data_IF_214879823707
#
_entry.id   IF_214879823707
#
_cell.length_a   1.000
_cell.length_b   1.000
_cell.length_c   1.000
_cell.angle_alpha   90.00
_cell.angle_beta   90.00
_cell.angle_gamma   90.00
#
_symmetry.space_group_name_H-M   'P 1'
#
loop_
_entity.id
_entity.type
_entity.pdbx_description
1 polymer ?
#
# COMPACT_ATOMS: atom_id res chain seq x y z
N UNK A 1 -8.41 -6.32 2.36
CA UNK A 1 -7.23 -6.41 3.08
C UNK A 1 -6.01 -5.36 3.22
N UNK A 2 -6.09 -4.12 2.58
CA UNK A 2 -5.68 -3.09 2.73
C UNK A 2 -6.48 -2.16 3.53
N UNK A 3 -7.62 -1.88 3.05
CA UNK A 3 -8.89 -0.97 3.73
C UNK A 3 -8.77 -1.44 5.04
N UNK A 4 -9.01 -2.66 5.11
CA UNK A 4 -8.97 -2.54 6.98
C UNK A 4 -8.47 -2.46 8.20
N UNK A 5 -6.91 -2.47 7.27
CA UNK A 5 -5.43 -1.78 8.02
C UNK A 5 -5.48 -0.48 7.67
N UNK A 6 -6.28 0.19 7.22
CA UNK A 6 -6.20 1.58 7.04
C UNK A 6 -7.38 1.84 7.98
N UNK A 7 -8.26 0.96 8.39
CA UNK A 7 -9.29 0.87 9.05
C UNK A 7 -10.81 1.98 8.35
N UNK A 8 -10.52 1.32 6.54
CA UNK A 8 -11.87 2.00 6.27
C UNK A 8 -12.24 0.81 5.48
N UNK A 9 -13.36 0.76 4.95
CA UNK A 9 -14.04 -0.34 3.99
C UNK A 9 -13.58 -0.43 2.38
N UNK A 10 -13.46 -1.63 2.03
CA UNK A 10 -13.34 -1.74 0.69
C UNK A 10 -13.97 -0.99 -0.40
N UNK A 11 -15.11 -0.13 -0.52
CA UNK A 11 -15.29 0.67 -1.37
C UNK A 11 -15.26 2.10 -0.73
N UNK A 12 -15.22 2.43 -0.04
CA UNK A 12 -14.39 3.37 0.74
C UNK A 12 -13.03 3.93 0.02
N UNK A 13 -11.75 2.91 0.46
CA UNK A 13 -10.90 3.04 0.42
C UNK A 13 -10.14 3.23 -1.18
N UNK A 14 -11.47 2.58 -2.36
CA UNK A 14 -11.26 2.56 -3.73
C UNK A 14 -11.79 4.15 -3.90
N UNK A 15 -12.45 4.45 -3.18
CA UNK A 15 -13.21 5.77 -4.02
C UNK A 15 -12.24 6.72 -2.97
N UNK A 16 -11.64 6.90 -1.88
CA UNK A 16 -10.13 7.86 -1.90
C UNK A 16 -9.15 7.63 -2.68
N UNK A 17 -8.77 6.35 -2.95
CA UNK A 17 -7.71 6.36 -4.15
C UNK A 17 -8.53 7.05 -5.57
N UNK A 18 -9.56 7.29 -5.66
CA UNK A 18 -9.83 7.68 -6.87
C UNK A 18 -9.76 8.99 -6.42
N UNK A 19 -10.03 9.30 -5.35
CA UNK A 19 -10.30 11.03 -4.85
C UNK A 19 -8.75 11.52 -4.76
N UNK A 20 -7.67 10.50 -5.17
CA UNK A 20 -6.62 10.94 -4.70
C UNK A 20 -6.06 11.11 -3.34
N UNK A 21 -6.86 10.77 -2.06
CA UNK A 21 -6.81 10.88 -0.87
C UNK A 21 -6.08 10.33 -0.05
N UNK A 22 -5.82 9.14 -0.74
CA UNK A 22 -4.83 7.84 -0.18
C UNK A 22 -3.64 8.56 -0.20
N UNK A 23 -2.30 8.68 -0.28
CA UNK A 23 -0.97 8.96 -0.55
C UNK A 23 -0.79 7.36 -1.15
N UNK A 24 -0.22 7.06 -2.24
CA UNK A 24 0.68 5.28 -2.47
C UNK A 24 1.74 6.03 -3.04
N UNK A 25 3.07 5.23 -2.72
CA UNK A 25 4.19 4.79 -3.05
C UNK A 25 4.16 3.36 -3.79
N UNK A 26 4.66 3.59 -4.85
CA UNK A 26 4.62 2.35 -5.28
C UNK A 26 6.44 2.52 -5.88
N UNK A 27 7.63 1.35 -5.35
CA UNK A 27 8.46 1.07 -5.68
C UNK A 27 8.93 -0.23 -6.31
N UNK A 28 9.19 -0.41 -7.16
CA UNK A 28 9.61 -0.93 -8.37
C UNK A 28 11.43 -1.46 -7.99
N UNK A 29 10.81 -2.72 -7.52
CA UNK A 29 12.46 -3.40 -7.66
C UNK A 29 13.09 -3.94 -8.97
N UNK A 30 14.42 -3.29 -8.58
CA UNK A 30 15.30 -3.78 -10.16
C UNK A 30 16.14 -4.87 -10.04
N UNK A 31 16.69 -5.40 -10.89
CA UNK A 31 17.88 -5.83 -11.08
C UNK A 31 17.54 -7.48 -9.95
N UNK A 32 17.80 -7.47 -8.95
CA UNK A 32 18.19 -8.86 -8.41
C UNK A 32 16.20 -9.17 -7.45
N UNK A 33 15.52 -8.09 -7.53
CA UNK A 33 14.33 -7.78 -6.86
C UNK A 33 13.66 -7.73 -8.03
N UNK A 34 13.67 -7.71 -9.52
CA UNK A 34 13.16 -7.30 -10.58
C UNK A 34 12.09 -8.17 -10.49
N UNK A 35 10.91 -7.94 -10.78
CA UNK A 35 9.19 -8.94 -10.94
C UNK A 35 8.51 -8.53 -9.35
N UNK A 36 8.98 -7.75 -8.23
CA UNK A 36 8.92 -7.25 -7.10
C UNK A 36 8.41 -5.72 -7.07
N UNK A 37 6.89 -5.60 -6.86
CA UNK A 37 6.79 -4.40 -6.49
C UNK A 37 6.40 -4.00 -5.06
N UNK A 38 6.62 -2.72 -4.56
CA UNK A 38 6.35 -2.71 -2.96
C UNK A 38 5.50 -1.08 -2.99
N UNK A 39 4.50 -1.63 -2.60
CA UNK A 39 3.29 -0.38 -2.39
C UNK A 39 3.01 -0.17 -1.03
N UNK A 40 3.37 1.04 -0.62
CA UNK A 40 2.76 1.48 0.99
C UNK A 40 2.04 2.54 0.53
N UNK A 41 0.87 2.53 1.24
CA UNK A 41 -0.44 3.03 1.31
C UNK A 41 -0.28 3.80 2.38
N UNK A 42 -0.74 5.51 2.45
CA UNK A 42 -0.82 6.58 3.81
C UNK A 42 -2.00 6.93 3.62
N UNK A 43 -2.85 6.91 4.64
CA UNK A 43 -4.23 7.27 4.91
C UNK A 43 -4.10 7.56 6.78
N UNK A 44 -4.33 8.95 6.79
CA UNK A 44 -4.97 9.40 7.70
C UNK A 44 -3.79 9.31 9.25
N UNK A 45 -2.65 9.09 9.17
CA UNK A 45 -1.91 8.69 10.15
C UNK A 45 -1.50 7.57 9.95
N UNK A 46 -2.30 6.57 9.19
CA UNK A 46 -1.42 5.24 9.24
C UNK A 46 -1.32 4.43 8.14
N UNK A 47 -0.28 3.42 7.73
CA UNK A 47 0.28 2.85 6.76
C UNK A 47 0.27 1.65 6.38
N UNK A 48 0.05 1.14 5.75
CA UNK A 48 -0.19 -0.08 4.73
C UNK A 48 0.58 -0.79 3.86
N UNK A 49 1.72 -1.33 4.04
CA UNK A 49 2.74 -1.81 3.13
C UNK A 49 2.28 -3.35 2.33
N UNK A 50 2.13 -3.41 1.42
CA UNK A 50 1.61 -4.56 0.07
C UNK A 50 2.95 -5.23 -0.47
N UNK A 51 3.44 -5.96 -0.50
CA UNK A 51 4.28 -6.83 -1.82
C UNK A 51 2.98 -6.83 -2.97
N UNK A 52 3.41 -6.87 -4.09
CA UNK A 52 2.85 -7.36 -5.30
C UNK A 52 4.55 -8.04 -6.10
N UNK A 53 3.69 -8.98 -7.24
CA UNK A 53 4.75 -9.52 -8.29
C UNK A 53 4.59 -8.76 -9.03
N UNK A 54 5.25 -9.23 -10.31
CA UNK A 54 4.85 -8.25 -11.39
C UNK A 54 3.41 -8.51 -12.22
N UNK A 55 3.02 -9.95 -11.91
CA UNK A 55 1.47 -9.92 -12.49
C UNK A 55 0.32 -8.74 -11.47
N UNK A 56 1.19 -7.94 -10.16
CA UNK A 56 0.13 -7.23 -9.35
C UNK A 56 -0.81 -8.71 -8.42
N UNK A 57 -0.35 -9.69 -8.00
CA UNK A 57 -0.82 -10.20 -6.81
C UNK A 57 0.24 -10.37 -5.86
N UNK A 58 -1.05 -9.84 -4.87
CA UNK A 58 -0.22 -9.65 -3.36
C UNK A 58 0.34 -10.92 -2.76
N UNK A 59 1.43 -10.89 -2.81
CA UNK A 59 2.47 -11.52 -2.23
C UNK A 59 2.49 -11.43 -0.87
N UNK A 60 2.73 -10.09 -0.27
CA UNK A 60 2.53 -9.91 1.31
C UNK A 60 2.07 -8.85 1.77
N UNK A 61 1.19 -8.60 2.46
CA UNK A 61 0.86 -7.49 3.40
C UNK A 61 1.03 -7.53 4.74
N UNK A 62 1.91 -6.91 5.16
CA UNK A 62 2.46 -6.08 6.56
C UNK A 62 2.12 -4.61 7.11
N UNK A 63 1.50 -4.65 7.89
CA UNK A 63 1.31 -3.59 8.68
C UNK A 63 2.44 -2.92 9.88
N UNK A 64 3.55 -2.52 9.37
CA UNK A 64 4.80 -2.12 9.97
C UNK A 64 4.19 -0.84 10.65
N UNK A 65 3.67 -0.78 12.06
CA UNK A 65 3.04 0.00 12.64
C UNK A 65 3.76 1.44 12.63
N UNK A 66 3.35 2.24 12.90
CA UNK A 66 3.63 3.73 11.88
C UNK A 66 4.83 4.64 13.19
N UNK A 67 6.00 4.86 12.54
CA UNK A 67 6.48 6.26 12.64
C UNK A 67 6.40 7.05 11.39
N UNK A 68 5.94 8.36 11.57
CA UNK A 68 5.50 8.87 10.53
C UNK A 68 6.76 9.75 9.96
N UNK A 69 7.57 9.95 8.78
CA UNK A 69 8.46 10.56 8.39
C UNK A 69 8.00 12.10 8.66
N UNK A 70 9.10 12.53 9.66
CA UNK A 70 8.59 14.15 10.00
C UNK A 70 8.76 15.42 8.78
#
# INVERSE_FOLDING_TARGET
MVAGRLGLDGPAFRQLMADGKVSVLCERGVGEDAGRWRATFYYAGRRARLLLDEAGDVLDASDDGATPPA
#
